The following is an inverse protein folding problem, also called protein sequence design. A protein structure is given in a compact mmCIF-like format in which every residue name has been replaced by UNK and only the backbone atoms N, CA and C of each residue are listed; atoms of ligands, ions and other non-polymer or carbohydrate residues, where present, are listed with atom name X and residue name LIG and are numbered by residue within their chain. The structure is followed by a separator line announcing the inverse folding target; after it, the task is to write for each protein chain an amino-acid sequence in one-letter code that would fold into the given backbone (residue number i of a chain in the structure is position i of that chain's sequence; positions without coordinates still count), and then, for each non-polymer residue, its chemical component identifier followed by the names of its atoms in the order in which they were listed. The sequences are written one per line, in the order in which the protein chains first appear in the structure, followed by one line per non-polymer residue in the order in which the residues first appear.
data_IF_747090685411
#
_entry.id   IF_747090685411
#
_cell.length_a   1.000
_cell.length_b   1.000
_cell.length_c   1.000
_cell.angle_alpha   90.00
_cell.angle_beta   90.00
_cell.angle_gamma   90.00
#
_symmetry.space_group_name_H-M   'P 1'
#
loop_
_entity.id
_entity.type
_entity.pdbx_description
1 polymer ?
#
# COMPACT_ATOMS: atom_id res chain seq x y z
N UNK A 1 31.06 42.02 -43.57
CA UNK A 1 30.62 40.71 -43.31
C UNK A 1 31.90 39.87 -43.68
N UNK A 2 32.34 38.90 -42.74
CA UNK A 2 33.16 37.30 -42.63
C UNK A 2 33.84 37.27 -41.78
N UNK A 3 34.81 38.36 -40.70
CA UNK A 3 35.73 37.93 -39.69
C UNK A 3 36.04 37.29 -38.93
N UNK A 4 34.70 37.91 -37.81
CA UNK A 4 33.96 37.60 -36.73
C UNK A 4 33.36 36.39 -36.57
N UNK A 5 32.09 35.47 -37.45
CA UNK A 5 31.63 34.56 -37.56
C UNK A 5 32.81 32.99 -37.72
N UNK A 6 33.86 33.28 -38.05
CA UNK A 6 34.98 32.18 -38.03
C UNK A 6 35.72 31.70 -36.80
N UNK A 7 36.01 32.65 -35.59
CA UNK A 7 36.14 32.14 -33.81
C UNK A 7 35.02 31.84 -33.42
N UNK A 8 33.65 32.12 -33.70
CA UNK A 8 32.59 31.62 -32.81
C UNK A 8 32.40 29.73 -33.29
N UNK A 9 32.55 29.48 -34.50
CA UNK A 9 32.42 27.85 -34.52
C UNK A 9 33.55 27.34 -34.04
N UNK A 10 34.80 27.30 -33.97
CA UNK A 10 35.90 26.87 -33.49
C UNK A 10 35.51 26.77 -31.82
N UNK A 11 35.08 27.71 -31.12
CA UNK A 11 34.54 27.60 -29.51
C UNK A 11 33.71 26.39 -28.86
N UNK A 12 32.79 26.32 -30.29
CA UNK A 12 31.56 25.51 -30.27
C UNK A 12 32.03 23.54 -30.30
N UNK A 13 32.98 23.61 -30.68
CA UNK A 13 33.67 22.42 -31.25
C UNK A 13 34.53 21.88 -29.87
N UNK A 14 35.18 22.67 -29.39
CA UNK A 14 35.46 22.37 -28.30
C UNK A 14 35.04 21.46 -26.88
N UNK A 15 33.34 22.04 -26.54
CA UNK A 15 32.46 21.56 -26.13
C UNK A 15 32.03 20.27 -25.96
N UNK A 16 32.17 19.70 -27.34
CA UNK A 16 32.15 18.37 -27.67
C UNK A 16 32.42 17.36 -27.62
N UNK A 17 34.12 17.42 -26.88
CA UNK A 17 34.69 16.38 -26.74
C UNK A 17 34.98 15.89 -25.48
N UNK A 18 34.22 16.69 -24.31
CA UNK A 18 34.21 16.01 -23.09
C UNK A 18 32.85 14.86 -23.04
N UNK A 19 33.43 13.75 -23.70
CA UNK A 19 32.59 12.49 -23.32
C UNK A 19 32.79 12.36 -21.56
N UNK A 20 32.02 13.03 -20.79
CA UNK A 20 31.62 12.39 -19.54
C UNK A 20 31.18 11.18 -19.19
N UNK A 21 32.59 10.58 -19.14
CA UNK A 21 32.65 9.17 -18.63
C UNK A 21 31.81 9.44 -17.32
N UNK A 22 30.51 9.83 -16.67
CA UNK A 22 30.19 9.51 -15.41
C UNK A 22 30.19 8.24 -15.19
N UNK A 23 30.82 7.91 -14.23
CA UNK A 23 30.85 6.21 -14.18
C UNK A 23 28.98 5.88 -13.87
N UNK A 24 28.31 5.38 -14.69
CA UNK A 24 27.53 4.58 -14.11
C UNK A 24 27.59 3.91 -12.62
N UNK A 25 26.97 4.87 -11.98
CA UNK A 25 26.86 4.05 -10.40
C UNK A 25 25.95 3.85 -10.72
N UNK A 26 26.19 2.06 -10.59
CA UNK A 26 25.08 0.79 -10.75
C UNK A 26 24.89 0.68 -9.75
N UNK A 27 23.65 1.72 -8.75
CA UNK A 27 23.34 1.29 -7.76
C UNK A 27 23.61 -0.43 -7.40
N UNK A 28 24.72 -0.46 -6.35
CA UNK A 28 24.64 -1.45 -5.80
C UNK A 28 23.68 -2.56 -5.84
N UNK A 29 23.48 -4.08 -6.25
CA UNK A 29 22.48 -5.36 -6.16
C UNK A 29 22.25 -4.63 -4.85
N UNK A 30 21.07 -4.89 -4.13
CA UNK A 30 20.53 -5.34 -2.84
C UNK A 30 20.91 -6.71 -2.55
N UNK A 31 22.20 -6.91 -2.08
CA UNK A 31 22.19 -8.87 -1.67
C UNK A 31 21.26 -9.03 -0.61
N UNK A 32 20.74 -10.26 -1.55
CA UNK A 32 19.63 -10.93 -0.55
C UNK A 32 19.87 -11.44 0.73
N UNK A 33 21.12 -11.48 1.08
CA UNK A 33 21.30 -11.46 2.71
C UNK A 33 20.85 -10.13 3.43
N UNK A 34 20.77 -9.11 3.01
CA UNK A 34 19.96 -7.82 4.04
C UNK A 34 17.97 -7.83 3.82
N UNK A 35 17.73 -8.87 3.12
CA UNK A 35 15.73 -9.00 3.20
C UNK A 35 15.41 -9.31 4.69
N UNK A 36 14.46 -8.77 5.41
CA UNK A 36 14.15 -9.74 6.45
C UNK A 36 12.57 -10.06 6.32
N UNK A 37 12.25 -11.15 6.19
CA UNK A 37 10.64 -11.50 6.02
C UNK A 37 10.03 -10.98 7.20
N UNK A 38 9.02 -10.45 6.50
CA UNK A 38 8.05 -9.92 7.78
C UNK A 38 6.10 -10.69 7.41
N UNK A 39 6.11 -11.40 8.08
CA UNK A 39 5.05 -12.12 8.31
C UNK A 39 3.65 -11.04 8.52
N UNK A 40 2.47 -11.25 7.65
CA UNK A 40 1.03 -9.96 8.00
C UNK A 40 0.47 -10.64 8.48
N UNK A 41 -0.15 -11.47 9.31
CA UNK A 41 -1.64 -12.21 9.66
C UNK A 41 -2.88 -11.03 9.80
N UNK A 42 -3.51 -11.34 8.27
CA UNK A 42 -4.62 -10.80 8.29
C UNK A 42 -6.11 -11.49 8.81
N UNK A 43 -7.27 -11.02 9.75
CA UNK A 43 -7.74 -11.60 10.48
C UNK A 43 -9.02 -10.93 9.93
N UNK A 44 -10.12 -12.06 9.36
CA UNK A 44 -11.41 -11.25 9.57
C UNK A 44 -12.54 -11.53 10.69
N UNK A 45 -13.10 -10.25 10.93
CA UNK A 45 -13.97 -10.80 12.08
C UNK A 45 -15.33 -10.95 11.81
N UNK A 46 -16.21 -12.28 11.64
CA UNK A 46 -17.53 -12.13 10.95
C UNK A 46 -17.44 -12.47 9.68
N UNK A 47 -16.70 -13.29 8.68
CA UNK A 47 -16.56 -13.19 7.64
C UNK A 47 -17.54 -13.42 7.26
N UNK A 48 -18.84 -14.05 7.15
CA UNK A 48 -19.86 -13.65 6.44
C UNK A 48 -20.38 -12.95 6.62
N UNK A 49 -20.57 -11.56 7.63
CA UNK A 49 -21.07 -10.34 8.03
C UNK A 49 -20.43 -9.52 7.24
N UNK A 50 -18.81 -9.27 7.52
CA UNK A 50 -17.48 -8.52 6.96
C UNK A 50 -18.15 -8.45 5.10
N UNK A 51 -18.25 -9.23 4.63
CA UNK A 51 -18.25 -9.06 3.08
C UNK A 51 -19.59 -8.97 2.36
N UNK A 52 -20.28 -9.25 3.54
CA UNK A 52 -21.93 -8.03 2.73
C UNK A 52 -22.03 -7.02 3.08
N UNK A 53 -21.29 -6.97 4.25
CA UNK A 53 -21.75 -5.19 4.69
C UNK A 53 -21.36 -4.02 4.19
N UNK A 54 -21.91 -3.20 4.22
CA UNK A 54 -22.15 -1.99 2.32
C UNK A 54 -20.91 -1.30 2.91
N UNK A 55 -19.48 -1.04 2.87
CA UNK A 55 -18.54 -0.13 3.16
C UNK A 55 -19.00 1.30 2.18
N UNK A 56 -18.93 2.21 2.94
CA UNK A 56 -19.37 3.48 2.05
C UNK A 56 -20.59 3.22 1.30
N UNK A 57 -21.07 2.77 1.36
CA UNK A 57 -22.41 2.39 0.43
C UNK A 57 -21.88 1.52 -0.47
N UNK A 58 -20.81 0.51 -0.98
CA UNK A 58 -20.37 -0.63 -1.95
C UNK A 58 -20.28 -1.88 -1.08
N UNK A 59 -20.62 -2.82 -1.35
CA UNK A 59 -19.98 -3.71 -0.88
C UNK A 59 -18.95 -4.05 -1.52
N UNK A 60 -18.30 -5.08 -0.88
CA UNK A 60 -16.51 -5.25 -0.97
C UNK A 60 -16.54 -6.44 -1.65
N UNK A 61 -15.44 -6.66 -2.79
CA UNK A 61 -15.65 -8.02 -3.63
C UNK A 61 -14.07 -8.52 -3.56
N UNK A 62 -13.16 -8.15 -2.64
CA UNK A 62 -11.97 -8.17 -2.18
C UNK A 62 -11.18 -7.30 -1.48
N UNK A 63 -10.26 -7.74 -0.80
CA UNK A 63 -8.97 -6.73 -0.32
C UNK A 63 -7.79 -7.40 -0.67
N UNK A 64 -7.47 -6.07 -1.37
CA UNK A 64 -6.07 -5.93 -1.75
C UNK A 64 -4.87 -4.88 -0.22
N UNK A 65 -3.95 -6.10 -0.65
CA UNK A 65 -2.54 -5.44 -0.01
C UNK A 65 -1.67 -5.51 -0.59
N UNK A 66 -1.14 -4.21 -0.68
CA UNK A 66 0.85 -4.55 -1.20
C UNK A 66 1.57 -3.27 -0.28
N UNK A 67 2.55 -3.28 -1.18
CA UNK A 67 3.99 -2.98 -0.13
C UNK A 67 5.19 -3.94 -1.12
N UNK A 68 6.26 -3.15 -0.39
CA UNK A 68 7.52 -3.27 -0.93
C UNK A 68 7.82 -3.95 -1.92
N UNK A 69 6.62 -3.38 -3.36
CA UNK A 69 6.62 -3.66 -4.54
C UNK A 69 6.14 -5.44 -4.76
N UNK A 70 5.48 -5.95 -3.20
CA UNK A 70 4.52 -6.94 -3.69
C UNK A 70 2.85 -6.69 -3.13
N UNK A 71 2.05 -7.59 -3.89
CA UNK A 71 1.31 -7.17 -3.73
C UNK A 71 0.03 -8.56 -3.44
N UNK A 72 -0.80 -8.79 -2.63
CA UNK A 72 -1.69 -9.97 -2.81
C UNK A 72 -2.79 -9.42 -2.50
N UNK A 73 -3.98 -10.57 -3.35
CA UNK A 73 -5.29 -10.19 -3.26
C UNK A 73 -6.28 -11.44 -2.47
N UNK A 74 -7.12 -10.81 -1.64
CA UNK A 74 -7.43 -11.99 -0.17
C UNK A 74 -8.94 -11.88 -0.65
N UNK A 75 -9.42 -13.00 -1.10
CA UNK A 75 -10.50 -13.33 -1.81
C UNK A 75 -11.65 -13.02 -0.96
N UNK A 76 -12.95 -12.69 -2.05
CA UNK A 76 -14.52 -12.65 -0.73
C UNK A 76 -14.38 -14.35 0.07
N UNK A 77 -15.13 -14.10 0.91
CA UNK A 77 -15.59 -15.37 1.59
C UNK A 77 -14.51 -15.61 2.93
N UNK A 78 -13.19 -15.35 2.46
CA UNK A 78 -12.31 -15.70 3.37
C UNK A 78 -11.96 -15.10 4.65
N UNK A 79 -11.86 -16.16 5.56
CA UNK A 79 -11.70 -15.27 6.89
C UNK A 79 -10.23 -14.69 7.13
N UNK A 80 -9.43 -14.71 6.22
CA UNK A 80 -8.10 -13.75 6.07
C UNK A 80 -7.31 -14.68 5.62
N UNK A 81 -6.07 -14.08 5.54
CA UNK A 81 -5.23 -14.54 5.34
C UNK A 81 -3.32 -14.48 5.73
N UNK A 82 -2.51 -14.86 5.43
CA UNK A 82 -0.82 -14.82 5.81
C UNK A 82 -0.42 -14.20 4.87
N UNK A 83 0.59 -13.74 4.62
CA UNK A 83 1.29 -12.92 3.76
C UNK A 83 2.64 -12.38 4.24
N UNK A 84 3.69 -12.63 3.18
CA UNK A 84 5.00 -12.49 4.01
C UNK A 84 5.47 -11.29 2.66
N UNK A 85 6.19 -9.79 3.13
CA UNK A 85 6.92 -8.74 2.48
C UNK A 85 8.45 -9.24 2.99
N UNK A 86 9.11 -9.55 2.21
CA UNK A 86 10.71 -8.82 2.07
C UNK A 86 11.19 -7.52 2.28
N UNK A 87 11.49 -6.81 3.32
CA UNK A 87 12.07 -5.90 4.03
C UNK A 87 13.25 -5.84 4.46
N UNK A 88 14.21 -4.89 3.41
CA UNK A 88 15.71 -4.51 4.34
C UNK A 88 15.37 -4.53 5.68
N UNK A 89 17.05 -4.79 6.23
CA UNK A 89 17.01 -4.40 7.55
C UNK A 89 17.01 -3.12 7.70
N UNK A 90 16.68 -2.86 9.23
CA UNK A 90 16.46 -1.59 9.29
C UNK A 90 15.52 -0.65 8.44
N UNK A 91 14.85 -0.64 7.13
CA UNK A 91 13.85 -0.21 6.85
C UNK A 91 11.95 -0.22 7.18
N UNK A 92 11.41 0.83 6.80
CA UNK A 92 10.05 0.70 7.17
C UNK A 92 9.39 -0.20 6.44
N UNK A 93 8.36 -1.22 6.90
CA UNK A 93 7.88 -2.19 6.40
C UNK A 93 6.03 -0.85 6.13
N UNK A 94 6.00 -0.36 4.84
CA UNK A 94 5.19 0.24 4.59
C UNK A 94 3.96 -0.33 3.73
N UNK A 95 2.45 -0.75 4.07
CA UNK A 95 1.48 -1.55 3.48
C UNK A 95 0.35 -0.66 3.36
N UNK A 96 -0.47 -0.54 2.08
CA UNK A 96 -1.40 -0.03 1.70
C UNK A 96 -2.51 -1.33 1.46
N UNK A 97 -3.76 -1.22 2.78
CA UNK A 97 -4.87 -2.32 2.34
C UNK A 97 -5.86 -1.22 1.92
N UNK A 98 -6.64 -2.15 0.70
CA UNK A 98 -7.53 -1.44 -0.27
C UNK A 98 -8.48 -2.50 -0.36
N UNK A 99 -9.51 -1.99 0.03
CA UNK A 99 -11.32 -2.04 -0.21
C UNK A 99 -11.54 -2.26 -1.76
N UNK A 100 -11.61 -3.32 -2.35
CA UNK A 100 -12.08 -3.47 -3.85
C UNK A 100 -13.68 -3.92 -3.76
N UNK A 101 -13.77 -2.94 -5.01
CA UNK A 101 -15.58 -3.41 -5.22
C UNK A 101 -15.48 -3.27 -7.55
N UNK A 102 -15.58 -4.43 -7.97
CA UNK A 102 -15.60 -4.80 -9.51
C UNK A 102 -14.29 -3.78 -9.83
N UNK A 103 -12.82 -4.46 -9.12
CA UNK A 103 -11.36 -3.61 -9.43
C UNK A 103 -11.45 -1.94 -9.15
N UNK A 104 -12.43 -1.57 -8.41
CA UNK A 104 -11.98 -0.26 -8.06
C UNK A 104 -12.32 0.13 -6.65
N UNK A 105 -10.93 1.02 -6.58
CA UNK A 105 -10.85 1.27 -4.67
C UNK A 105 -11.89 1.71 -3.84
N UNK A 106 -12.64 1.16 -3.17
CA UNK A 106 -13.82 1.18 -2.22
C UNK A 106 -12.97 2.85 -1.30
N UNK A 107 -12.24 1.65 0.26
CA UNK A 107 -11.41 3.08 0.74
C UNK A 107 -10.14 1.94 0.72
N UNK A 108 -8.83 3.12 0.61
CA UNK A 108 -7.60 2.42 1.02
C UNK A 108 -7.37 3.24 2.39
N UNK A 109 -6.21 2.16 3.26
CA UNK A 109 -5.91 2.68 4.25
C UNK A 109 -4.57 2.24 4.25
N UNK A 110 -3.66 3.16 4.70
CA UNK A 110 -2.03 2.99 4.76
C UNK A 110 -1.28 2.70 6.10
N UNK A 111 -0.54 1.72 6.21
CA UNK A 111 0.23 1.54 7.61
C UNK A 111 1.68 1.61 7.29
N UNK A 112 2.61 2.07 8.38
CA UNK A 112 4.29 1.87 8.53
C UNK A 112 4.61 1.22 9.96
N UNK A 113 5.39 1.04 9.27
CA UNK A 113 6.30 0.34 11.32
C UNK A 113 6.69 1.98 11.78
N UNK A 114 6.39 2.35 13.14
CA UNK A 114 7.71 3.05 14.04
C UNK A 114 9.19 3.05 13.45
N UNK A 115 9.46 1.99 13.52
CA UNK A 115 11.16 1.62 13.53
C UNK A 115 11.05 0.20 12.06
N UNK A 116 12.53 0.45 12.05
CA UNK A 116 12.95 -0.12 11.28
C UNK A 116 12.50 -1.56 11.78
N UNK A 117 12.46 -2.47 10.66
CA UNK A 117 12.11 -4.03 10.61
C UNK A 117 13.57 -4.51 11.50
N UNK A 118 13.47 -5.45 12.45
CA UNK A 118 14.66 -6.12 12.92
C UNK A 118 14.59 -7.41 13.15
N UNK A 119 15.62 -8.40 13.53
CA UNK A 119 15.23 -9.88 13.14
C UNK A 119 14.04 -10.54 14.53
N UNK A 120 13.91 -9.58 15.43
CA UNK A 120 13.59 -10.57 16.51
C UNK A 120 11.83 -10.54 16.97
N UNK A 121 11.09 -9.80 16.14
CA UNK A 121 9.73 -9.65 15.92
C UNK A 121 8.92 -9.20 14.73
N UNK A 122 8.98 -9.86 13.63
CA UNK A 122 8.71 -9.29 12.02
C UNK A 122 7.18 -9.91 12.12
N UNK A 123 6.46 -9.93 12.75
CA UNK A 123 5.17 -9.56 12.65
C UNK A 123 4.05 -9.00 13.35
N UNK A 124 3.34 -8.64 11.91
CA UNK A 124 1.87 -7.21 11.97
C UNK A 124 0.36 -8.18 12.23
N UNK A 125 0.01 -7.89 13.02
CA UNK A 125 -1.23 -8.52 12.85
C UNK A 125 -2.54 -7.71 12.85
N UNK A 126 -3.43 -7.75 11.32
CA UNK A 126 -4.53 -6.57 11.25
C UNK A 126 -5.78 -7.28 11.48
N UNK A 127 -6.25 -6.82 12.40
CA UNK A 127 -7.65 -7.44 12.37
C UNK A 127 -9.00 -6.33 11.56
N UNK A 128 -9.53 -7.14 10.55
CA UNK A 128 -10.53 -6.41 10.04
C UNK A 128 -11.88 -6.60 10.75
N UNK A 129 -12.46 -5.59 11.09
CA UNK A 129 -14.06 -5.67 11.27
C UNK A 129 -14.59 -4.61 10.16
N UNK A 130 -16.29 -5.29 10.63
CA UNK A 130 -17.44 -4.44 10.02
C UNK A 130 -17.52 -3.34 10.34
N UNK A 131 -18.00 -1.89 10.11
CA UNK A 131 -18.81 -1.11 11.02
C UNK A 131 -20.24 -1.60 11.85
N UNK A 132 -19.63 -0.92 12.80
CA UNK A 132 -20.76 -1.37 13.51
C UNK A 132 -22.75 -1.03 13.14
N UNK A 133 -23.76 -1.34 13.45
CA UNK A 133 -24.65 -1.19 12.85
C UNK A 133 -25.06 0.42 12.93
N UNK A 134 -25.71 1.35 12.25
CA UNK A 134 -26.30 2.49 12.24
C UNK A 134 -27.41 2.19 13.31
N UNK A 135 -27.14 3.14 14.33
CA UNK A 135 -28.37 3.16 15.31
C UNK A 135 -29.74 3.84 14.21
N UNK A 136 -30.80 3.30 14.52
CA UNK A 136 -32.11 3.89 14.12
C UNK A 136 -32.96 5.73 14.44
N UNK A 137 -33.08 6.67 14.23
CA UNK A 137 -32.73 7.67 14.91
C UNK A 137 -34.44 8.02 14.16
N UNK A 138 -35.44 7.81 15.10
CA UNK A 138 -37.11 8.28 15.20
C UNK A 138 -37.11 9.88 15.23
N UNK A 139 -37.74 10.84 14.49
CA UNK A 139 -37.69 12.03 14.42
C UNK A 139 -39.46 12.18 14.74
N UNK A 140 -40.08 11.38 15.03
CA UNK A 140 -41.57 11.63 14.91
C UNK A 140 -41.98 11.74 16.43
N UNK A 141 -42.93 12.90 16.36
CA UNK A 141 -43.64 12.70 18.46
C UNK A 141 -44.37 11.58 18.10
N UNK A 142 -44.72 10.91 17.23
CA UNK A 142 -46.18 10.40 16.90
C UNK A 142 -45.89 9.12 17.53
N UNK A 143 -44.53 8.43 17.47
CA UNK A 143 -44.21 7.09 17.45
C UNK A 143 -43.24 7.35 18.36
N UNK A 144 -43.10 6.45 18.98
CA UNK A 144 -42.37 5.19 19.72
C UNK A 144 -41.20 4.20 19.93
N UNK A 145 -39.86 3.86 20.34
CA UNK A 145 -39.47 2.86 19.85
C UNK A 145 -40.11 1.81 21.10
N UNK A 146 -40.77 0.49 20.41
CA UNK A 146 -41.19 -0.70 21.09
C UNK A 146 -40.14 -1.64 20.95
N UNK A 147 -39.18 -1.79 22.58
CA UNK A 147 -38.06 -2.63 22.62
C UNK A 147 -39.06 -3.99 22.55
N UNK A 148 -38.83 -4.87 21.36
CA UNK A 148 -38.58 -6.54 21.26
C UNK A 148 -38.01 -7.42 22.60
N UNK A 149 -38.71 -8.27 23.25
CA UNK A 149 -37.63 -9.16 23.93
C UNK A 149 -37.10 -9.82 23.11
#
# INVERSE_FOLDING_TARGET
MKWFQKKAVILMISFLGLGIWLPVVQAAPIQNSDLIKVTVNITIENPDYFWKYPFLGKEIDGIRISGMGQSFFIQPTSSGERVEFDVPKNYRLKIALELQNNNETVKETRYSTKRGVDDKKNTLEILLKAPEPQSIILTTADFEEIRGK
#
